data_IF_092722266180
#
_entry.id   IF_092722266180
#
_cell.length_a   1.000
_cell.length_b   1.000
_cell.length_c   1.000
_cell.angle_alpha   90.00
_cell.angle_beta   90.00
_cell.angle_gamma   90.00
#
_symmetry.space_group_name_H-M   'P 1'
#
loop_
_entity.id
_entity.type
_entity.pdbx_description
1 polymer ?
#
# COMPACT_ATOMS: atom_id res chain seq x y z
N UNK A 1 -7.68 8.73 -14.87
CA UNK A 1 -7.07 8.79 -13.24
C UNK A 1 -7.63 10.10 -12.65
N UNK A 2 -7.51 9.73 -11.34
CA UNK A 2 -8.29 10.91 -10.78
C UNK A 2 -6.67 11.78 -10.51
N UNK A 3 -7.09 13.04 -10.80
CA UNK A 3 -6.56 14.11 -10.54
C UNK A 3 -6.34 14.42 -9.03
N UNK A 4 -7.03 14.05 -8.18
CA UNK A 4 -6.94 14.32 -6.90
C UNK A 4 -6.22 13.72 -6.00
N UNK A 5 -5.34 12.33 -6.98
CA UNK A 5 -4.77 11.12 -6.63
C UNK A 5 -3.45 11.72 -6.92
N UNK A 6 -3.25 12.51 -8.55
CA UNK A 6 -2.38 12.81 -8.82
C UNK A 6 -1.34 14.12 -8.13
N UNK A 7 -2.42 15.18 -7.77
CA UNK A 7 -2.33 16.05 -6.73
C UNK A 7 -1.58 15.44 -5.46
N UNK A 8 -1.73 14.44 -4.60
CA UNK A 8 -1.08 14.17 -3.66
C UNK A 8 0.02 12.76 -4.10
N UNK A 9 0.48 12.28 -5.43
CA UNK A 9 1.41 12.28 -5.84
C UNK A 9 2.52 12.76 -5.67
N UNK A 10 2.29 14.06 -6.25
CA UNK A 10 3.39 15.00 -6.93
C UNK A 10 3.65 15.36 -5.32
N UNK A 11 2.97 15.45 -4.09
CA UNK A 11 3.81 16.16 -2.90
C UNK A 11 4.51 15.23 -2.43
N UNK A 12 4.61 13.77 -2.57
CA UNK A 12 5.60 12.46 -1.90
C UNK A 12 6.46 12.55 -3.41
N UNK A 13 7.88 12.59 -2.19
CA UNK A 13 8.98 11.52 -2.87
C UNK A 13 8.77 10.28 -3.66
N UNK A 14 8.02 9.81 -3.31
CA UNK A 14 7.73 8.10 -4.17
C UNK A 14 6.28 7.65 -3.38
N UNK A 15 5.49 6.71 -4.32
CA UNK A 15 4.05 6.42 -4.15
C UNK A 15 4.08 4.89 -3.74
N UNK A 16 3.18 4.08 -3.12
CA UNK A 16 3.72 3.24 -2.89
C UNK A 16 2.07 2.53 -3.38
N UNK A 17 2.28 1.23 -4.80
CA UNK A 17 0.80 1.07 -4.58
C UNK A 17 0.70 -0.17 -4.19
N UNK A 18 -0.59 -0.85 -3.03
CA UNK A 18 -0.77 -1.70 -2.35
C UNK A 18 -1.78 -3.19 -3.04
N UNK A 19 -1.18 -3.08 -4.58
CA UNK A 19 -2.33 -4.07 -6.11
C UNK A 19 -3.23 -3.38 -5.55
N UNK A 20 -3.83 -4.31 -6.84
CA UNK A 20 -5.36 -3.57 -8.01
C UNK A 20 -5.72 -2.12 -7.95
N UNK A 21 -4.61 -2.52 -8.85
CA UNK A 21 -4.22 -1.29 -9.91
C UNK A 21 -5.20 -0.62 -10.39
N UNK A 22 -5.80 -2.25 -11.27
CA UNK A 22 -7.16 -2.33 -12.37
C UNK A 22 -6.52 -2.52 -14.07
N UNK A 23 -5.59 -0.94 -14.47
CA UNK A 23 -4.95 -0.78 -15.69
C UNK A 23 -3.67 -0.53 -15.33
N UNK A 24 -3.08 -0.87 -16.57
CA UNK A 24 -1.57 -0.14 -16.61
C UNK A 24 -1.68 1.21 -17.19
N UNK A 25 -2.53 1.71 -17.71
CA UNK A 25 -2.67 3.38 -17.94
C UNK A 25 -2.59 4.37 -16.01
N UNK A 26 -3.07 3.46 -14.96
CA UNK A 26 -3.24 3.76 -12.97
C UNK A 26 -1.48 3.76 -12.77
N UNK A 27 -0.92 2.78 -13.08
CA UNK A 27 0.55 2.47 -12.86
C UNK A 27 1.43 3.98 -13.80
N UNK A 28 1.04 3.46 -15.03
CA UNK A 28 1.96 4.59 -16.15
C UNK A 28 2.28 6.49 -15.65
N UNK A 29 0.54 6.12 -15.66
CA UNK A 29 -0.09 7.75 -15.03
C UNK A 29 0.92 8.54 -13.36
N UNK A 30 0.79 7.16 -12.47
CA UNK A 30 1.70 7.64 -11.68
C UNK A 30 2.94 7.48 -11.63
N UNK A 31 3.98 7.09 -12.31
CA UNK A 31 5.18 6.83 -12.98
C UNK A 31 5.54 7.74 -13.14
N UNK A 32 4.47 8.70 -14.38
CA UNK A 32 4.99 9.56 -14.79
C UNK A 32 5.42 10.80 -13.78
N UNK A 33 4.98 10.86 -13.10
CA UNK A 33 5.03 11.70 -11.75
C UNK A 33 6.06 11.92 -10.88
N UNK A 34 6.32 10.60 -10.08
CA UNK A 34 6.99 10.21 -9.28
C UNK A 34 7.08 8.54 -9.50
N UNK A 35 8.51 8.54 -8.36
CA UNK A 35 8.91 6.74 -8.60
C UNK A 35 7.67 5.88 -8.16
N UNK A 36 7.42 4.85 -8.22
CA UNK A 36 6.61 3.92 -8.29
C UNK A 36 6.91 2.67 -7.88
N UNK A 37 6.55 2.21 -6.28
CA UNK A 37 6.73 0.83 -6.03
C UNK A 37 5.13 0.32 -5.61
N UNK A 38 5.30 -0.68 -6.54
CA UNK A 38 3.92 -1.46 -6.64
C UNK A 38 4.18 -3.05 -6.02
N UNK A 39 2.68 -3.64 -5.85
CA UNK A 39 2.71 -5.13 -5.85
C UNK A 39 1.37 -5.45 -6.61
N UNK A 40 1.40 -6.69 -7.46
CA UNK A 40 -0.46 -6.64 -7.97
C UNK A 40 -1.07 -7.61 -7.36
N UNK A 41 -2.83 -7.00 -7.30
CA UNK A 41 -3.46 -7.82 -6.73
C UNK A 41 -4.18 -8.77 -7.35
N UNK A 42 -5.29 -8.85 -6.96
CA UNK A 42 -6.55 -9.56 -7.73
C UNK A 42 -7.06 -9.49 -9.02
N UNK A 43 -7.04 -8.30 -9.09
CA UNK A 43 -8.11 -8.18 -10.67
C UNK A 43 -6.73 -7.27 -11.89
N UNK A 44 -5.41 -7.44 -11.33
CA UNK A 44 -4.62 -6.94 -12.19
C UNK A 44 -4.25 -7.65 -13.20
N UNK A 45 -4.35 -7.33 -14.39
CA UNK A 45 -4.19 -8.35 -15.88
C UNK A 45 -1.94 -8.88 -15.96
N UNK A 46 -1.77 -9.01 -16.99
CA UNK A 46 -0.45 -10.20 -17.22
C UNK A 46 0.64 -8.84 -17.26
N UNK A 47 0.14 -7.38 -18.16
CA UNK A 47 0.94 -6.90 -18.31
C UNK A 47 1.78 -5.87 -16.94
N UNK A 48 0.64 -5.48 -16.12
CA UNK A 48 0.70 -5.07 -14.38
C UNK A 48 1.56 -6.53 -13.58
N UNK A 49 1.40 -7.50 -13.83
CA UNK A 49 2.18 -8.43 -13.28
C UNK A 49 3.59 -9.03 -13.67
N UNK A 50 3.65 -8.60 -15.01
CA UNK A 50 5.61 -7.99 -15.39
C UNK A 50 5.96 -7.35 -14.48
N UNK A 51 5.29 -5.72 -14.70
CA UNK A 51 6.07 -4.65 -14.36
C UNK A 51 6.28 -4.87 -12.44
N UNK A 52 5.24 -5.16 -11.50
CA UNK A 52 5.06 -5.12 -10.38
C UNK A 52 4.93 -6.80 -9.71
N UNK A 53 6.02 -7.26 -8.81
CA UNK A 53 6.11 -8.56 -8.46
C UNK A 53 4.92 -8.72 -7.15
N UNK A 54 4.43 -9.83 -7.31
CA UNK A 54 3.25 -10.57 -6.03
C UNK A 54 4.03 -9.80 -4.47
N UNK A 55 4.74 -9.58 -4.08
CA UNK A 55 5.71 -9.82 -3.17
C UNK A 55 6.77 -8.48 -2.85
N UNK A 56 6.64 -7.59 -2.43
CA UNK A 56 7.93 -6.81 -2.37
C UNK A 56 8.76 -5.70 -0.99
N UNK A 57 10.08 -6.72 -0.74
CA UNK A 57 10.64 -6.56 0.61
C UNK A 57 11.85 -5.20 -0.13
N UNK A 58 11.77 -4.13 0.59
CA UNK A 58 12.78 -3.04 0.34
C UNK A 58 13.19 -2.34 1.43
N UNK A 59 14.45 -1.66 2.01
CA UNK A 59 14.91 -0.13 2.37
C UNK A 59 13.99 0.56 1.74
N UNK A 60 13.71 1.55 3.01
CA UNK A 60 13.35 3.32 2.92
C UNK A 60 13.69 3.81 3.95
N UNK A 61 14.62 4.83 3.61
CA UNK A 61 15.71 5.53 5.25
C UNK A 61 15.68 4.95 6.20
N UNK A 62 16.38 3.60 5.99
CA UNK A 62 16.57 2.71 7.46
C UNK A 62 15.11 1.93 7.54
N UNK A 63 14.28 2.14 7.16
CA UNK A 63 12.77 1.25 7.37
C UNK A 63 12.89 -0.16 6.30
N UNK A 64 12.50 -1.32 7.16
CA UNK A 64 12.83 -2.46 6.40
C UNK A 64 10.93 -2.33 5.84
N UNK A 65 10.79 -2.65 4.69
CA UNK A 65 9.28 -2.56 4.33
C UNK A 65 9.06 -3.66 3.66
N UNK A 66 7.64 -4.48 3.82
CA UNK A 66 7.26 -5.57 3.44
C UNK A 66 5.69 -4.96 2.43
N UNK A 67 5.48 -5.38 1.10
CA UNK A 67 4.33 -5.27 0.70
C UNK A 67 4.05 -6.48 0.38
N UNK A 68 2.74 -6.66 0.29
CA UNK A 68 1.52 -7.75 -0.37
C UNK A 68 0.47 -7.39 -0.71
N UNK A 69 -0.30 -7.66 -1.32
CA UNK A 69 -1.31 -7.07 -1.72
C UNK A 69 -2.43 -7.99 -0.37
N UNK A 70 -2.58 -9.27 -0.44
CA UNK A 70 -3.25 -10.14 0.55
C UNK A 70 -2.44 -10.04 1.77
N UNK A 71 -2.69 -9.83 2.58
CA UNK A 71 -1.56 -9.61 3.92
C UNK A 71 -2.80 -10.11 4.89
N UNK A 72 -3.86 -9.84 5.01
CA UNK A 72 -4.83 -9.91 6.61
C UNK A 72 -4.47 -8.58 7.14
N UNK A 73 -4.24 -9.18 8.67
CA UNK A 73 -3.96 -7.89 9.47
C UNK A 73 -3.54 -8.68 11.02
N UNK A 74 -3.33 -8.21 12.09
CA UNK A 74 -2.44 -8.53 13.42
C UNK A 74 -3.87 -9.27 13.99
N UNK A 75 -3.39 -10.74 14.16
CA UNK A 75 -4.02 -11.51 14.41
C UNK A 75 -5.00 -12.49 13.51
N UNK A 76 -5.27 -12.03 12.53
CA UNK A 76 -5.80 -12.50 11.53
C UNK A 76 -5.00 -12.40 9.70
N UNK A 77 -4.01 -12.65 9.98
CA UNK A 77 -2.60 -13.01 8.87
C UNK A 77 -3.39 -13.82 8.05
N UNK A 78 -3.34 -13.78 6.47
CA UNK A 78 -3.44 -14.51 5.20
C UNK A 78 -2.30 -15.81 5.81
N UNK A 79 -2.62 -16.58 5.06
CA UNK A 79 -1.86 -18.10 4.76
C UNK A 79 -0.50 -17.84 4.48
N UNK A 80 0.62 -18.08 5.19
CA UNK A 80 1.75 -17.72 4.76
C UNK A 80 2.29 -16.56 5.09
N UNK A 81 1.35 -15.40 5.51
CA UNK A 81 1.95 -14.17 6.07
C UNK A 81 2.67 -14.35 7.48
N UNK A 82 2.63 -14.87 8.25
CA UNK A 82 3.08 -15.47 9.47
C UNK A 82 4.54 -16.05 9.57
N UNK A 83 4.92 -16.56 8.62
CA UNK A 83 5.89 -17.19 8.30
C UNK A 83 6.98 -16.24 7.62
N UNK A 84 6.29 -15.59 6.37
CA UNK A 84 6.86 -14.29 6.26
C UNK A 84 7.45 -13.29 6.64
N UNK A 85 6.91 -13.06 7.75
CA UNK A 85 6.87 -11.75 8.48
C UNK A 85 8.01 -12.26 9.88
N UNK A 86 7.99 -13.36 10.13
CA UNK A 86 9.67 -14.27 11.08
C UNK A 86 10.41 -14.09 10.41
N UNK A 87 10.36 -14.33 8.84
CA UNK A 87 11.49 -14.23 8.18
C UNK A 87 12.22 -12.88 7.45
N UNK A 88 11.57 -12.31 7.23
CA UNK A 88 11.51 -10.75 6.97
C UNK A 88 12.08 -9.68 7.65
N UNK A 89 11.54 -10.09 8.76
CA UNK A 89 11.04 -9.61 10.09
C UNK A 89 11.15 -7.82 9.66
N UNK A 90 10.18 -7.41 9.17
CA UNK A 90 10.18 -5.71 8.25
C UNK A 90 9.58 -5.00 9.67
N UNK A 91 10.01 -3.63 9.52
CA UNK A 91 9.37 -2.50 10.63
C UNK A 91 7.90 -2.62 10.59
N UNK A 92 7.54 -2.12 8.71
CA UNK A 92 6.81 -1.51 7.95
C UNK A 92 6.12 -2.75 7.46
N UNK A 93 4.70 -3.20 7.40
CA UNK A 93 3.71 -4.38 6.56
C UNK A 93 2.85 -3.56 5.81
N UNK A 94 2.80 -3.64 4.56
CA UNK A 94 1.80 -3.11 3.80
C UNK A 94 1.14 -3.55 3.45
N UNK A 95 -0.30 -4.04 2.88
CA UNK A 95 -1.51 -4.70 2.17
C UNK A 95 -2.47 -4.08 2.01
N UNK A 96 -3.69 -4.72 1.03
CA UNK A 96 -4.07 -4.03 0.42
C UNK A 96 -5.92 -5.57 0.66
N UNK A 97 -6.55 -5.28 -0.55
CA UNK A 97 -7.46 -5.95 -0.25
C UNK A 97 -8.89 -6.02 0.38
N UNK A 98 -8.46 -5.50 1.28
CA UNK A 98 -10.17 -5.15 2.17
C UNK A 98 -10.76 -4.51 2.31
N UNK A 99 -10.19 -3.47 1.43
CA UNK A 99 -10.84 -2.05 1.49
C UNK A 99 -11.22 -1.11 2.81
N UNK A 100 -10.02 -1.82 4.17
CA UNK A 100 -11.05 -1.11 4.87
C UNK A 100 -9.13 -0.55 4.94
N UNK A 101 -9.08 0.73 5.74
CA UNK A 101 -8.20 1.83 6.21
C UNK A 101 -7.78 0.90 7.51
N UNK A 102 -6.70 0.60 7.72
CA UNK A 102 -5.76 0.39 8.92
C UNK A 102 -4.44 0.97 9.14
N UNK A 103 -4.26 1.44 9.99
CA UNK A 103 -2.89 1.63 10.42
C UNK A 103 -2.85 0.87 11.97
N UNK A 104 -1.88 -0.18 12.17
CA UNK A 104 -2.10 -0.83 13.65
C UNK A 104 -1.00 -1.32 14.10
N UNK A 105 -0.23 -1.24 15.08
CA UNK A 105 1.06 -2.00 15.51
C UNK A 105 0.49 -3.35 15.99
N UNK A 106 1.35 -4.32 15.13
CA UNK A 106 1.89 -5.72 16.05
C UNK A 106 3.01 -5.69 17.33
N UNK A 107 2.95 -5.75 18.29
CA UNK A 107 3.58 -6.29 19.27
C UNK A 107 4.26 -7.44 19.19
N UNK A 108 3.45 -8.38 18.36
CA UNK A 108 3.97 -10.06 18.25
C UNK A 108 5.57 -9.99 17.07
N UNK A 109 4.82 -9.07 16.16
CA UNK A 109 6.07 -9.04 14.93
C UNK A 109 7.39 -7.72 15.15
N UNK A 110 6.76 -6.69 16.19
CA UNK A 110 7.32 -5.64 16.40
C UNK A 110 7.22 -4.70 15.07
N UNK A 111 5.99 -4.79 14.35
CA UNK A 111 6.10 -3.78 12.91
C UNK A 111 4.66 -3.21 13.04
N UNK A 112 4.57 -2.30 12.15
CA UNK A 112 3.54 -0.86 12.19
C UNK A 112 2.75 -1.67 10.93
N UNK A 113 1.54 -2.36 10.93
CA UNK A 113 0.80 -2.54 9.37
C UNK A 113 -0.03 -1.76 9.14
N UNK A 114 -0.03 -1.39 7.67
CA UNK A 114 -0.90 -0.47 7.23
C UNK A 114 -1.73 -0.77 5.94
N UNK A 115 -2.72 -0.50 6.25
CA UNK A 115 -3.83 -0.93 4.76
C UNK A 115 -4.27 0.41 4.68
N UNK A 116 -4.02 1.37 3.10
CA UNK A 116 -4.64 2.58 2.83
C UNK A 116 -6.07 2.75 2.96
N UNK A 117 -6.98 1.29 2.78
CA UNK A 117 -8.19 0.91 2.21
C UNK A 117 -7.99 1.25 0.76
N UNK A 118 -9.13 1.94 -0.01
CA UNK A 118 -9.16 1.92 -1.28
C UNK A 118 -9.36 3.19 -1.56
N UNK A 119 -8.34 3.71 -2.61
CA UNK A 119 -8.45 5.23 -3.50
C UNK A 119 -9.53 4.93 -4.52
N UNK A 120 -9.77 3.97 -5.35
CA UNK A 120 -10.75 3.79 -6.75
C UNK A 120 -12.20 4.30 -6.23
N UNK A 121 -12.78 4.78 -7.22
CA UNK A 121 -14.48 4.50 -7.62
C UNK A 121 -15.50 2.88 -7.39
N UNK A 122 -14.65 2.30 -7.44
CA UNK A 122 -14.91 0.75 -7.43
C UNK A 122 -14.91 0.15 -6.68
N UNK A 123 -16.23 -1.13 -5.84
CA UNK A 123 -15.82 -1.75 -4.97
C UNK A 123 -16.98 -1.47 -3.72
N UNK A 124 -17.16 -1.69 -2.75
CA UNK A 124 -17.85 -1.28 -1.46
C UNK A 124 -17.20 -0.51 -0.84
N UNK A 125 -16.29 0.05 -0.66
CA UNK A 125 -15.87 0.99 0.37
C UNK A 125 -17.08 2.06 0.84
N UNK A 126 -16.91 2.69 1.91
CA UNK A 126 -17.94 3.50 2.19
C UNK A 126 -17.10 4.90 1.93
N UNK A 127 -16.02 4.82 1.46
CA UNK A 127 -15.14 6.27 1.17
C UNK A 127 -13.80 5.85 0.91
N UNK A 128 -13.11 6.72 0.33
CA UNK A 128 -12.23 6.65 -0.48
C UNK A 128 -11.02 6.94 0.14
N UNK A 129 -9.69 6.46 0.58
CA UNK A 129 -8.40 6.27 1.59
C UNK A 129 -7.56 6.56 0.47
N UNK A 130 -6.52 6.86 1.50
CA UNK A 130 -4.81 7.30 0.98
C UNK A 130 -4.06 7.67 2.35
N UNK A 131 -3.04 6.73 2.98
CA UNK A 131 -1.91 7.19 3.85
C UNK A 131 -1.02 8.29 2.93
N UNK A 132 -0.75 8.90 3.83
CA UNK A 132 0.48 9.73 3.62
C UNK A 132 0.96 9.78 5.25
N UNK A 133 2.33 9.56 4.71
CA UNK A 133 3.49 9.63 5.84
C UNK A 133 5.17 9.69 5.57
N UNK A 134 6.06 10.23 6.63
CA UNK A 134 7.31 10.32 6.35
C UNK A 134 7.86 9.44 6.91
N UNK A 135 8.98 8.72 6.30
CA UNK A 135 10.25 7.79 7.12
C UNK A 135 11.37 8.70 7.06
N UNK A 136 12.11 8.92 7.98
CA UNK A 136 13.27 8.92 8.40
C UNK A 136 14.45 8.40 9.43
N UNK A 137 15.36 8.20 8.95
CA UNK A 137 16.36 7.46 9.44
C UNK A 137 15.40 6.16 10.69
N UNK A 138 14.72 5.29 10.05
CA UNK A 138 13.89 3.84 10.24
C UNK A 138 12.82 4.44 10.78
N UNK A 139 12.21 5.91 11.20
CA UNK A 139 11.44 6.56 11.98
C UNK A 139 10.01 6.83 11.00
N UNK A 140 8.70 6.02 11.16
CA UNK A 140 7.53 6.61 10.48
C UNK A 140 7.07 7.61 11.64
N UNK A 141 6.92 8.87 10.81
CA UNK A 141 6.16 9.97 11.57
C UNK A 141 5.32 10.37 10.35
N UNK A 142 4.22 11.84 11.14
CA UNK A 142 3.29 12.64 10.21
C UNK A 142 2.25 11.86 9.47
N UNK A 143 1.74 10.48 10.04
CA UNK A 143 0.60 9.65 9.40
C UNK A 143 -0.64 10.31 8.89
N UNK A 144 -0.70 10.84 7.92
CA UNK A 144 -2.41 11.05 7.63
C UNK A 144 -3.01 10.31 6.92
N UNK A 145 -4.38 10.45 6.93
CA UNK A 145 -5.48 10.10 6.11
C UNK A 145 -6.20 10.79 5.36
N UNK A 146 -6.14 10.81 4.16
CA UNK A 146 -6.35 11.47 2.91
C UNK A 146 -7.53 10.80 2.76
N UNK A 147 -9.15 11.18 3.15
CA UNK A 147 -10.02 10.84 2.73
C UNK A 147 -11.05 11.66 1.78
N UNK A 148 -11.65 11.35 0.85
CA UNK A 148 -13.07 11.47 -0.12
C UNK A 148 -13.79 10.76 0.25
N UNK A 149 -15.02 11.92 0.40
CA UNK A 149 -16.52 11.33 0.37
C UNK A 149 -17.12 10.84 -1.04
N UNK A 150 -17.56 9.58 -1.06
CA UNK A 150 -18.15 8.56 -2.44
C UNK A 150 -19.79 9.51 -2.46
N UNK A 151 -19.44 10.75 -3.27
CA UNK A 151 -20.79 11.37 -3.75
C UNK A 151 -21.91 10.22 -4.36
N UNK A 152 -23.03 9.69 -3.41
CA UNK A 152 -24.32 9.34 -3.73
C UNK A 152 -24.60 10.01 -4.67
#
# INVERSE_FOLDING_TARGET
MDEAILKHAKEADEVWHAGDFGSLSVAEAIQAVKPLRGVYGNIDGSELRILFPEKQVFDCEGMRVLMIHIGGYPSHYAKGIPELLRTVKPQLFVCGHSHILKVIYDPKYELLHLNPGAIGTYGQQKSRTMLRFEINEGNISQMEVIEYKINC
#
